data_IF_726941159697
#
_entry.id   IF_726941159697
#
_cell.length_a   1.000
_cell.length_b   1.000
_cell.length_c   1.000
_cell.angle_alpha   90.00
_cell.angle_beta   90.00
_cell.angle_gamma   90.00
#
_symmetry.space_group_name_H-M   'P 1'
#
loop_
_entity.id
_entity.type
_entity.pdbx_description
1 polymer ?
#
# COMPACT_ATOMS: atom_id res chain seq x y z
N UNK A 1 55.55 42.72 14.14
CA UNK A 1 54.62 42.43 13.57
C UNK A 1 54.68 41.84 12.42
N UNK A 2 54.65 40.55 11.74
CA UNK A 2 54.25 39.71 11.04
C UNK A 2 52.91 38.61 10.84
N UNK A 3 51.69 38.92 11.31
CA UNK A 3 50.59 38.23 11.04
C UNK A 3 50.79 37.22 9.66
N UNK A 4 51.25 36.01 9.91
CA UNK A 4 50.70 34.68 8.66
C UNK A 4 49.39 34.52 8.81
N UNK A 5 48.57 35.04 8.16
CA UNK A 5 47.51 34.44 8.14
C UNK A 5 47.27 32.98 7.46
N UNK A 6 46.71 32.45 8.39
CA UNK A 6 46.20 30.57 8.30
C UNK A 6 45.70 30.59 6.50
N UNK A 7 46.79 29.20 5.92
CA UNK A 7 46.03 29.06 4.62
C UNK A 7 43.74 28.76 4.92
N UNK A 8 43.86 29.29 4.09
CA UNK A 8 41.88 29.36 3.55
C UNK A 8 41.56 27.84 3.52
N UNK A 9 41.30 28.24 4.60
CA UNK A 9 40.56 26.40 4.49
C UNK A 9 39.17 26.72 3.27
N UNK A 10 39.58 26.43 2.21
CA UNK A 10 38.10 26.04 1.24
C UNK A 10 37.70 24.72 1.54
N UNK A 11 36.84 24.93 2.02
CA UNK A 11 35.64 24.00 2.60
C UNK A 11 35.12 23.31 1.10
N UNK A 12 36.01 22.05 0.68
CA UNK A 12 35.47 21.51 -1.00
C UNK A 12 34.02 21.21 -0.62
N UNK A 13 33.21 22.06 -1.21
CA UNK A 13 32.08 22.00 -1.08
C UNK A 13 31.89 20.87 -1.85
N UNK A 14 31.00 19.91 -0.75
CA UNK A 14 30.82 18.29 -1.19
C UNK A 14 29.58 18.25 -1.92
N UNK A 15 29.80 18.27 -3.27
CA UNK A 15 28.25 17.98 -3.96
C UNK A 15 27.93 17.18 -3.68
N UNK A 16 26.46 17.59 -3.55
CA UNK A 16 25.76 16.84 -3.41
C UNK A 16 25.24 15.28 -3.67
N UNK A 17 25.10 14.07 -2.65
CA UNK A 17 24.67 12.87 -3.42
C UNK A 17 23.68 12.67 -4.00
N UNK A 18 22.65 13.45 -4.24
CA UNK A 18 21.83 13.69 -4.66
C UNK A 18 22.02 14.05 -7.05
N UNK A 19 23.27 14.75 -6.49
CA UNK A 19 23.61 15.66 -7.90
C UNK A 19 24.06 14.35 -9.30
N UNK A 20 24.56 13.16 -8.33
CA UNK A 20 24.58 11.88 -9.00
C UNK A 20 23.28 11.47 -9.86
N UNK A 21 22.21 11.95 -9.76
CA UNK A 21 21.05 10.72 -9.61
C UNK A 21 20.29 11.50 -10.96
N UNK A 22 20.06 10.22 -11.21
CA UNK A 22 18.97 10.83 -13.08
C UNK A 22 17.52 11.35 -12.35
N UNK A 23 17.48 12.85 -13.19
CA UNK A 23 16.63 14.19 -12.99
C UNK A 23 15.50 12.71 -12.98
N UNK A 24 14.86 12.09 -13.62
CA UNK A 24 13.16 11.21 -13.31
C UNK A 24 13.07 10.00 -12.31
N UNK A 25 14.64 9.51 -12.11
CA UNK A 25 14.76 8.87 -10.66
C UNK A 25 14.53 9.78 -9.45
N UNK A 26 14.88 10.84 -9.67
CA UNK A 26 14.97 12.14 -8.51
C UNK A 26 13.28 12.65 -8.64
N UNK A 27 13.11 13.03 -9.75
CA UNK A 27 11.14 13.50 -9.65
C UNK A 27 10.14 11.95 -8.88
N UNK A 28 10.68 10.67 -9.32
CA UNK A 28 10.09 9.85 -8.67
C UNK A 28 10.11 9.71 -7.21
N UNK A 29 11.10 9.46 -6.62
CA UNK A 29 11.73 9.66 -4.81
C UNK A 29 10.78 11.05 -4.42
N UNK A 30 10.42 12.33 -5.13
CA UNK A 30 10.26 13.10 -4.70
C UNK A 30 8.36 12.95 -4.69
N UNK A 31 8.34 12.24 -5.55
CA UNK A 31 6.62 11.59 -5.39
C UNK A 31 6.48 10.51 -4.41
N UNK A 32 7.44 10.32 -4.00
CA UNK A 32 7.12 9.00 -2.59
C UNK A 32 7.51 9.53 -1.72
N UNK A 33 8.51 10.89 -1.07
CA UNK A 33 8.28 11.57 0.14
C UNK A 33 6.94 12.36 0.23
N UNK A 34 6.13 12.68 -0.87
CA UNK A 34 5.64 12.69 -0.69
C UNK A 34 4.20 12.51 -0.03
N UNK A 35 4.30 11.00 -0.20
CA UNK A 35 3.44 9.88 0.48
C UNK A 35 3.68 9.36 2.10
N UNK A 36 5.11 9.37 2.44
CA UNK A 36 5.36 8.79 3.38
C UNK A 36 4.81 9.37 4.63
N UNK A 37 4.52 10.36 4.71
CA UNK A 37 2.76 10.89 5.85
C UNK A 37 1.99 9.70 5.89
N UNK A 38 1.45 9.37 4.92
CA UNK A 38 0.74 8.11 4.72
C UNK A 38 0.75 6.84 5.45
N UNK A 39 2.00 6.67 5.28
CA UNK A 39 2.37 5.37 5.77
C UNK A 39 2.53 4.87 7.39
N UNK A 40 2.67 6.74 7.77
CA UNK A 40 2.90 6.20 9.29
C UNK A 40 1.25 5.37 10.47
N UNK A 41 0.50 5.90 9.38
CA UNK A 41 -0.51 5.79 10.74
C UNK A 41 -1.15 4.14 10.08
N UNK A 42 -0.55 3.81 8.82
CA UNK A 42 -0.97 2.49 8.27
C UNK A 42 -0.05 1.51 9.28
N UNK A 43 1.47 2.01 9.44
CA UNK A 43 2.41 1.16 10.68
C UNK A 43 1.95 1.01 11.46
N UNK A 44 1.01 1.68 12.13
CA UNK A 44 0.42 1.46 13.38
C UNK A 44 -0.56 0.37 13.45
N UNK A 45 -1.19 0.34 12.45
CA UNK A 45 -2.15 -0.96 12.44
C UNK A 45 -1.41 -1.70 12.58
N UNK A 46 -0.35 -1.59 11.19
CA UNK A 46 0.78 -2.98 11.13
C UNK A 46 0.80 -3.93 12.37
N UNK A 47 1.30 -2.88 13.09
CA UNK A 47 2.02 -3.25 14.59
C UNK A 47 0.87 -4.03 15.99
N UNK A 48 -0.34 -3.72 15.18
CA UNK A 48 -1.46 -4.38 16.14
C UNK A 48 -2.11 -5.13 15.72
N UNK A 49 -1.38 -5.67 14.18
CA UNK A 49 -2.01 -6.88 13.33
C UNK A 49 -1.64 -8.38 13.35
N UNK A 50 -2.28 -9.32 13.28
CA UNK A 50 -1.45 -10.53 13.44
C UNK A 50 -0.83 -10.93 12.40
N UNK A 51 -1.22 -11.10 11.31
CA UNK A 51 -0.34 -11.14 9.90
C UNK A 51 -0.01 -9.80 9.23
N UNK A 52 0.55 -8.46 10.09
CA UNK A 52 1.20 -7.89 9.30
C UNK A 52 2.69 -8.02 10.78
N UNK A 53 2.31 -7.73 11.67
CA UNK A 53 3.28 -7.40 12.84
C UNK A 53 4.68 -8.06 12.53
N UNK A 54 4.92 -8.94 11.85
CA UNK A 54 6.74 -9.47 11.73
C UNK A 54 6.89 -9.19 9.98
N UNK A 55 6.42 -8.70 9.44
CA UNK A 55 7.09 -8.42 7.90
C UNK A 55 7.98 -7.76 7.94
N UNK A 56 8.94 -8.25 7.46
CA UNK A 56 10.43 -6.90 7.42
C UNK A 56 9.83 -5.84 6.29
N UNK A 57 10.90 -4.88 6.61
CA UNK A 57 11.08 -3.48 6.37
C UNK A 57 10.52 -3.25 5.31
N UNK A 58 11.52 -4.26 4.41
CA UNK A 58 11.77 -4.39 2.92
C UNK A 58 10.28 -4.69 2.43
N UNK A 59 9.27 -5.97 2.57
CA UNK A 59 8.03 -5.57 2.08
C UNK A 59 7.27 -4.67 2.33
N UNK A 60 7.54 -3.69 3.01
CA UNK A 60 7.08 -2.32 3.40
C UNK A 60 6.58 -1.66 2.00
N UNK A 61 7.94 -1.72 1.09
CA UNK A 61 8.31 -0.88 -0.32
C UNK A 61 6.60 -1.82 -1.12
N UNK A 62 6.87 -3.25 -1.13
CA UNK A 62 5.91 -3.37 -2.12
C UNK A 62 4.05 -3.09 -1.72
N UNK A 63 4.02 -3.44 -0.69
CA UNK A 63 2.22 -3.77 0.26
C UNK A 63 2.30 -2.33 0.44
N UNK A 64 3.38 -1.21 0.22
CA UNK A 64 2.53 0.27 0.18
C UNK A 64 2.72 1.44 -0.43
N UNK A 65 4.22 0.89 -0.60
CA UNK A 65 4.08 2.55 -2.40
C UNK A 65 3.29 2.01 -3.02
N UNK A 66 3.34 1.19 -3.78
CA UNK A 66 2.41 0.89 -5.27
C UNK A 66 0.45 1.24 -4.92
N UNK A 67 0.26 1.24 -3.89
CA UNK A 67 -1.14 1.52 -3.88
C UNK A 67 -1.09 2.64 -3.18
N UNK A 68 -0.15 3.64 -2.48
CA UNK A 68 -0.24 5.19 -2.20
C UNK A 68 0.15 5.60 -3.47
N UNK A 69 1.08 5.26 -4.55
CA UNK A 69 1.61 6.10 -5.12
C UNK A 69 0.50 6.23 -6.17
N UNK A 70 -0.62 5.11 -6.60
CA UNK A 70 -1.83 4.82 -7.67
C UNK A 70 -3.11 5.34 -6.83
N UNK A 71 -3.15 5.56 -5.78
CA UNK A 71 -4.54 6.19 -5.14
C UNK A 71 -5.39 4.88 -4.63
N UNK A 72 -4.92 3.19 -4.83
CA UNK A 72 -5.84 2.24 -4.70
C UNK A 72 -5.34 1.17 -3.18
N UNK A 73 -5.53 2.83 -2.47
CA UNK A 73 -5.83 2.07 -0.50
C UNK A 73 -6.83 3.30 -0.06
N UNK A 74 -7.60 3.26 1.20
CA UNK A 74 -8.37 3.83 1.78
C UNK A 74 -7.39 3.56 3.50
N UNK A 75 -7.18 4.52 4.48
CA UNK A 75 -7.58 4.72 5.59
C UNK A 75 -8.61 5.13 6.21
N UNK A 76 -9.22 4.50 7.39
CA UNK A 76 -10.16 4.94 7.92
C UNK A 76 -9.98 5.14 9.13
N UNK A 77 -10.30 6.29 9.61
CA UNK A 77 -9.76 7.07 10.77
C UNK A 77 -11.11 7.42 11.82
N UNK A 78 -11.08 7.57 13.03
CA UNK A 78 -12.10 7.65 14.14
C UNK A 78 -11.54 8.95 15.12
N UNK A 79 -11.93 9.76 15.25
CA UNK A 79 -11.42 10.70 15.94
C UNK A 79 -10.37 11.30 16.15
N UNK A 80 -9.29 11.35 14.90
CA UNK A 80 -8.28 11.23 13.98
C UNK A 80 -7.27 10.15 14.63
N UNK A 81 -7.67 8.74 15.00
CA UNK A 81 -6.88 7.88 15.73
C UNK A 81 -7.14 6.86 13.95
N UNK A 82 -5.93 6.20 13.57
CA UNK A 82 -6.49 5.07 12.38
C UNK A 82 -6.90 3.59 13.04
N UNK A 83 -8.29 3.11 12.57
CA UNK A 83 -9.01 2.15 12.89
C UNK A 83 -8.25 1.08 12.09
N UNK A 84 -8.84 1.22 10.21
CA UNK A 84 -8.47 0.37 9.44
C UNK A 84 -8.00 0.91 8.14
N UNK A 85 -7.17 0.12 7.58
CA UNK A 85 -6.72 0.12 6.47
C UNK A 85 -7.00 -1.10 5.23
N UNK A 86 -7.30 -0.62 3.75
CA UNK A 86 -7.47 -1.53 2.83
C UNK A 86 -6.82 -1.01 1.47
N UNK A 87 -6.10 -1.72 0.82
CA UNK A 87 -5.38 -1.73 -0.30
C UNK A 87 -5.81 -2.52 -1.63
N UNK A 88 -6.04 -1.92 -2.67
CA UNK A 88 -6.89 -3.06 -3.82
C UNK A 88 -5.60 -3.03 -5.19
N UNK A 89 -5.72 -3.84 -5.89
CA UNK A 89 -5.07 -3.95 -7.14
C UNK A 89 -6.20 -4.04 -8.26
N UNK A 90 -6.07 -3.57 -9.92
CA UNK A 90 -6.76 -4.07 -10.82
C UNK A 90 -5.87 -4.56 -11.30
N UNK A 91 -6.11 -6.31 -11.61
CA UNK A 91 -5.23 -7.24 -12.07
C UNK A 91 -5.30 -7.78 -13.65
N UNK A 92 -5.01 -8.13 -14.03
CA UNK A 92 -5.27 -8.98 -15.64
C UNK A 92 -4.97 -10.87 -14.99
N UNK A 93 -6.15 -11.68 -15.87
CA UNK A 93 -5.98 -13.02 -15.53
C UNK A 93 -4.43 -13.63 -15.57
N UNK A 94 -3.31 -13.20 -15.92
CA UNK A 94 -1.84 -14.08 -16.00
C UNK A 94 -1.40 -13.48 -14.45
N UNK A 95 -1.76 -12.10 -13.71
CA UNK A 95 -0.96 -11.79 -12.69
C UNK A 95 -2.08 -12.30 -11.21
N UNK A 96 -3.33 -12.15 -12.05
CA UNK A 96 -4.57 -12.57 -10.88
C UNK A 96 -3.91 -14.33 -10.49
N UNK A 97 -3.35 -14.98 -11.57
CA UNK A 97 -3.00 -16.73 -11.76
C UNK A 97 -1.87 -16.76 -10.88
N UNK A 98 -1.18 -15.66 -10.80
CA UNK A 98 0.17 -15.77 -10.01
C UNK A 98 0.23 -15.21 -8.55
N UNK A 99 -1.02 -14.01 -8.39
CA UNK A 99 -0.88 -13.54 -7.14
C UNK A 99 -1.54 -14.57 -5.71
N UNK A 100 -2.79 -16.01 -5.90
CA UNK A 100 -3.44 -17.14 -5.96
C UNK A 100 -1.86 -18.03 -5.33
N UNK A 101 -1.13 -18.51 -6.55
CA UNK A 101 0.25 -19.07 -6.58
C UNK A 101 1.43 -18.56 -5.23
N UNK A 102 1.64 -17.23 -5.57
CA UNK A 102 2.58 -16.34 -4.89
C UNK A 102 2.24 -16.28 -3.04
N UNK A 103 1.18 -16.83 -2.76
CA UNK A 103 0.18 -16.25 -1.12
C UNK A 103 0.18 -14.94 -0.79
N UNK A 104 -0.35 -14.02 -2.20
CA UNK A 104 -0.87 -12.50 -2.33
C UNK A 104 0.63 -11.58 -2.70
N UNK A 105 1.80 -11.78 -3.17
CA UNK A 105 2.35 -11.33 -3.24
C UNK A 105 2.37 -10.46 -4.80
N UNK A 106 2.66 -9.49 -4.75
CA UNK A 106 2.46 -8.12 -6.30
C UNK A 106 3.78 -7.48 -6.29
N UNK A 107 4.20 -7.92 -7.93
CA UNK A 107 5.45 -6.49 -8.16
C UNK A 107 4.92 -4.88 -8.26
N UNK A 108 5.42 -3.71 -8.17
CA UNK A 108 4.44 -2.81 -8.23
C UNK A 108 4.17 -2.46 -9.91
N UNK A 109 4.78 -3.09 -10.79
CA UNK A 109 3.99 -2.99 -12.11
C UNK A 109 2.33 -3.76 -12.35
N UNK A 110 2.23 -4.74 -11.61
CA UNK A 110 0.92 -5.74 -11.21
C UNK A 110 -0.13 -5.02 -10.75
N UNK A 111 -0.36 -3.95 -9.62
CA UNK A 111 -1.29 -3.14 -9.35
C UNK A 111 -2.33 -2.96 -10.30
N UNK A 112 -2.01 -2.23 -11.26
CA UNK A 112 -3.14 -1.94 -12.65
C UNK A 112 -2.69 -2.35 -13.88
N UNK A 113 -2.68 -3.72 -13.30
CA UNK A 113 -2.17 -4.77 -14.97
C UNK A 113 -3.51 -4.99 -15.68
N UNK A 114 -4.53 -4.56 -14.97
CA UNK A 114 -6.13 -5.01 -15.88
C UNK A 114 -7.35 -3.95 -15.03
N UNK A 115 -8.29 -4.97 -15.01
CA UNK A 115 -9.53 -4.39 -14.64
C UNK A 115 -10.05 -5.57 -13.30
N UNK A 116 -9.48 -6.76 -12.87
CA UNK A 116 -10.20 -7.48 -12.22
C UNK A 116 -9.80 -6.54 -10.85
N UNK A 117 -10.75 -6.27 -9.39
CA UNK A 117 -10.14 -5.76 -8.36
C UNK A 117 -10.14 -6.95 -7.79
N UNK A 118 -9.13 -6.33 -7.12
CA UNK A 118 -8.49 -7.41 -5.68
C UNK A 118 -8.17 -6.81 -4.91
N UNK A 119 -8.63 -6.81 -3.49
CA UNK A 119 -8.15 -6.48 -2.20
C UNK A 119 -6.84 -7.78 -1.74
N UNK A 120 -5.77 -6.08 -1.76
CA UNK A 120 -4.71 -6.82 -1.33
C UNK A 120 -4.11 -7.21 -0.32
N UNK A 121 -3.89 -6.16 0.83
CA UNK A 121 -4.10 -6.01 2.12
C UNK A 121 -5.31 -5.49 3.21
N UNK A 122 -5.81 -6.10 4.16
CA UNK A 122 -7.07 -5.91 4.73
C UNK A 122 -6.87 -6.21 6.17
N UNK A 123 -6.45 -4.25 6.75
CA UNK A 123 -5.92 -4.73 7.72
C UNK A 123 -7.17 -3.43 9.06
N UNK A 124 -7.08 -4.38 10.02
CA UNK A 124 -8.32 -3.88 10.98
C UNK A 124 -7.99 -4.54 12.29
N UNK A 125 -6.93 -4.16 12.88
CA UNK A 125 -6.87 -4.96 14.35
C UNK A 125 -7.80 -4.52 15.49
N UNK A 126 -8.21 -3.74 15.14
CA UNK A 126 -9.09 -3.13 16.14
C UNK A 126 -11.06 -3.31 15.59
N UNK A 127 -10.97 -4.30 15.23
CA UNK A 127 -12.24 -4.50 13.89
C UNK A 127 -12.97 -3.40 12.90
N UNK A 128 -13.83 -3.57 12.27
CA UNK A 128 -14.41 -2.64 11.52
C UNK A 128 -14.42 -3.04 9.60
N UNK A 129 -13.99 -4.30 9.70
CA UNK A 129 -14.04 -4.60 8.83
C UNK A 129 -15.20 -4.98 7.66
N UNK A 130 -16.47 -5.33 8.33
CA UNK A 130 -17.86 -5.47 7.55
C UNK A 130 -18.12 -3.91 6.91
N UNK A 131 -18.38 -3.04 7.89
CA UNK A 131 -17.73 -1.56 7.30
C UNK A 131 -17.50 -1.00 6.50
N UNK A 132 -16.03 -1.66 6.64
CA UNK A 132 -15.09 -1.56 5.42
C UNK A 132 -14.83 -2.25 3.94
N UNK A 133 -15.80 -3.48 3.93
CA UNK A 133 -15.87 -4.07 3.18
C UNK A 133 -16.84 -3.40 2.29
N UNK A 134 -17.83 -2.94 3.41
CA UNK A 134 -18.96 -1.96 2.70
C UNK A 134 -18.95 -0.85 1.83
N UNK A 135 -17.99 -0.69 2.88
CA UNK A 135 -17.76 0.62 1.95
C UNK A 135 -16.86 0.88 0.61
N UNK A 136 -16.24 -0.55 0.58
CA UNK A 136 -15.73 -0.76 -1.17
C UNK A 136 -16.59 -1.31 -1.88
N UNK A 137 -17.49 -2.15 -1.54
CA UNK A 137 -18.46 -2.57 -2.74
C UNK A 137 -19.73 -1.77 -2.87
N UNK A 138 -20.30 -1.15 -1.81
CA UNK A 138 -21.28 -0.19 -1.90
C UNK A 138 -21.06 0.90 -2.71
N UNK A 139 -20.00 1.70 -2.04
CA UNK A 139 -19.57 3.49 -3.05
C UNK A 139 -18.23 3.28 -3.40
N UNK A 140 -17.24 2.55 -3.16
CA UNK A 140 -15.96 2.67 -4.24
C UNK A 140 -16.25 1.79 -5.67
N UNK A 141 -16.93 0.34 -5.86
CA UNK A 141 -16.99 0.06 -6.72
C UNK A 141 -18.19 -1.22 -6.61
N UNK A 142 -18.81 -0.40 -6.48
CA UNK A 142 -20.64 -1.03 -6.83
C UNK A 142 -21.12 -1.75 -8.14
N UNK A 143 -20.42 -1.59 -9.08
CA UNK A 143 -20.88 -1.80 -10.56
C UNK A 143 -20.15 -3.13 -10.58
N UNK A 144 -18.82 -3.90 -9.59
CA UNK A 144 -18.17 -5.01 -10.17
C UNK A 144 -17.82 -5.73 -8.92
N UNK A 145 -17.38 -7.42 -9.15
CA UNK A 145 -17.00 -8.39 -8.15
C UNK A 145 -15.70 -7.49 -7.18
N UNK A 146 -15.77 -7.84 -6.39
CA UNK A 146 -14.54 -7.92 -4.87
C UNK A 146 -13.69 -9.30 -4.92
N UNK A 147 -12.36 -9.50 -5.30
CA UNK A 147 -11.96 -10.70 -4.99
C UNK A 147 -10.69 -10.84 -3.80
N UNK A 148 -10.55 -11.27 -2.76
CA UNK A 148 -10.18 -11.33 -1.59
C UNK A 148 -9.46 -12.72 -1.89
N UNK A 149 -8.01 -13.10 -1.04
CA UNK A 149 -7.45 -14.31 -1.29
C UNK A 149 -7.48 -14.58 0.33
N UNK A 150 -8.84 -15.81 0.59
CA UNK A 150 -8.91 -15.98 1.99
C UNK A 150 -7.93 -17.27 2.42
N UNK A 151 -7.69 -17.19 3.30
CA UNK A 151 -7.19 -18.53 4.41
C UNK A 151 -7.89 -19.05 4.48
N UNK A 152 -8.05 -20.39 4.44
CA UNK A 152 -8.90 -21.38 5.02
C UNK A 152 -8.30 -22.30 6.12
N UNK A 153 -9.20 -22.09 7.57
CA UNK A 153 -8.59 -22.27 8.60
C UNK A 153 -8.40 -23.74 9.09
N UNK A 154 -8.91 -24.32 8.49
CA UNK A 154 -8.77 -26.12 8.57
C UNK A 154 -7.16 -26.29 8.13
N UNK A 155 -6.73 -25.82 6.91
CA UNK A 155 -5.50 -26.17 6.52
C UNK A 155 -4.68 -25.70 5.79
N UNK A 156 -5.02 -23.86 6.38
CA UNK A 156 -3.53 -23.29 6.08
C UNK A 156 -3.59 -22.77 4.97
N UNK A 157 -4.55 -22.97 3.52
CA UNK A 157 -4.12 -23.20 2.35
C UNK A 157 -4.58 -21.75 1.81
N UNK A 158 -4.62 -21.17 1.02
CA UNK A 158 -5.50 -19.82 0.28
C UNK A 158 -6.06 -19.80 -0.87
N UNK A 159 -7.43 -19.56 -0.86
CA UNK A 159 -7.89 -19.51 -1.99
C UNK A 159 -8.76 -18.20 -2.04
N UNK A 160 -9.06 -18.04 -3.78
CA UNK A 160 -9.84 -17.52 -4.16
C UNK A 160 -11.33 -17.07 -3.49
N UNK A 161 -11.95 -16.43 -2.93
CA UNK A 161 -13.02 -15.74 -2.42
C UNK A 161 -13.75 -14.14 -3.33
N UNK A 162 -14.67 -14.51 -4.12
CA UNK A 162 -15.17 -13.85 -4.91
C UNK A 162 -16.27 -12.94 -3.84
N UNK A 163 -16.71 -12.03 -3.69
CA UNK A 163 -18.07 -10.91 -3.44
C UNK A 163 -18.56 -10.51 -4.40
N UNK A 164 -20.19 -11.39 -4.61
CA UNK A 164 -20.46 -10.91 -5.77
C UNK A 164 -20.96 -9.39 -5.88
N UNK A 165 -21.25 -8.50 -6.93
CA UNK A 165 -22.07 -7.39 -7.24
C UNK A 165 -23.15 -7.36 -6.26
N UNK A 166 -22.91 -6.45 -5.06
CA UNK A 166 -23.88 -6.47 -4.14
C UNK A 166 -25.43 -5.85 -5.08
N UNK A 167 -26.51 -6.50 -4.76
CA UNK A 167 -28.10 -6.23 -4.67
C UNK A 167 -28.27 -4.85 -4.51
N UNK A 168 -28.80 -3.86 -5.54
CA UNK A 168 -29.09 -2.30 -5.11
C UNK A 168 -30.81 -2.71 -3.98
N UNK A 169 -30.13 -2.27 -3.00
CA UNK A 169 -31.20 -1.83 -2.00
C UNK A 169 -32.28 -1.37 -2.92
N UNK A 170 -33.41 -1.87 -2.73
CA UNK A 170 -34.61 -1.13 -3.09
C UNK A 170 -34.99 -0.39 -1.92
N UNK A 171 -35.18 0.77 -2.57
CA UNK A 171 -35.06 1.74 -1.62
C UNK A 171 -36.98 1.96 -0.95
N UNK A 172 -37.30 1.55 0.03
CA UNK A 172 -38.15 1.55 0.84
C UNK A 172 -38.43 3.33 1.17
#
# INVERSE_FOLDING_TARGET
MMENSKPDDKKERRKSPLENINGQVFEKYKEVLKRLPDIGPVLMLYMQSGHRKFNFISDLEWLLLPPLMLKQCKLYTEKGFPVSYISWAFLNETVEKRLIKNCGRLSPEDWKSGSRLWLIDVVAPFGGVERMLADIRFNLFPDRPVRILARDPATGGVHLRELPIPAKKEAD
#
